data_IF_971225375761
#
_entry.id   IF_971225375761
#
_cell.length_a   1.000
_cell.length_b   1.000
_cell.length_c   1.000
_cell.angle_alpha   90.00
_cell.angle_beta   90.00
_cell.angle_gamma   90.00
#
_symmetry.space_group_name_H-M   'P 1'
#
loop_
_entity.id
_entity.type
_entity.pdbx_description
1 polymer ?
#
# COMPACT_ATOMS: atom_id res chain seq x y z
N UNK A 1 -2.38 -7.95 -7.87
CA UNK A 1 -1.72 -7.80 -6.75
C UNK A 1 -2.19 -8.84 -5.51
N UNK A 2 -1.28 -9.42 -4.68
CA UNK A 2 -1.25 -10.65 -4.19
C UNK A 2 -1.93 -10.43 -2.96
N UNK A 3 -2.63 -9.28 -2.14
CA UNK A 3 -3.32 -9.59 -0.66
C UNK A 3 -4.00 -8.56 -1.29
N UNK A 4 -5.18 -8.44 -2.23
CA UNK A 4 -5.64 -7.50 -2.50
C UNK A 4 -6.75 -7.14 -1.73
N UNK A 5 -7.21 -8.71 -1.41
CA UNK A 5 -8.26 -8.74 -0.24
C UNK A 5 -8.36 -8.40 1.40
N UNK A 6 -6.97 -8.62 1.49
CA UNK A 6 -6.43 -8.37 2.99
C UNK A 6 -5.72 -6.64 2.92
N UNK A 7 -5.70 -5.85 1.57
CA UNK A 7 -5.92 -4.57 1.89
C UNK A 7 -6.82 -3.85 2.25
N UNK A 8 -7.59 -4.48 1.09
CA UNK A 8 -9.37 -3.62 1.51
C UNK A 8 -10.10 -3.86 2.73
N UNK A 9 -9.68 -5.62 3.70
CA UNK A 9 -9.92 -5.43 4.74
C UNK A 9 -9.33 -4.67 5.57
N UNK A 10 -7.93 -4.97 5.70
CA UNK A 10 -6.94 -4.01 6.63
C UNK A 10 -7.51 -2.43 6.52
N UNK A 11 -7.71 -1.46 5.39
CA UNK A 11 -8.05 0.04 5.27
C UNK A 11 -9.73 -0.46 6.11
N UNK A 12 -10.54 -1.10 6.12
CA UNK A 12 -11.79 -1.05 6.50
C UNK A 12 -11.54 -1.23 7.88
N UNK A 13 -10.61 -1.83 8.68
CA UNK A 13 -10.75 -1.73 10.01
C UNK A 13 -10.06 -0.49 10.55
N UNK A 14 -8.63 -0.05 9.66
CA UNK A 14 -8.58 1.00 10.25
C UNK A 14 -9.04 2.41 10.36
N UNK A 15 -10.08 2.26 9.07
CA UNK A 15 -11.10 3.45 9.28
C UNK A 15 -12.24 3.28 10.09
N UNK A 16 -12.58 2.16 10.49
CA UNK A 16 -14.00 1.80 11.35
C UNK A 16 -13.70 1.57 13.18
N UNK A 17 -12.03 1.08 12.98
CA UNK A 17 -11.78 1.00 14.26
C UNK A 17 -10.79 1.91 14.86
N UNK A 18 -9.97 2.46 14.14
CA UNK A 18 -8.96 3.35 14.44
C UNK A 18 -9.30 5.24 13.81
N UNK A 19 -10.00 5.04 13.40
CA UNK A 19 -9.80 6.46 12.89
C UNK A 19 -9.35 7.20 11.98
N UNK A 20 -8.80 6.34 11.32
CA UNK A 20 -7.65 6.83 10.51
C UNK A 20 -7.77 6.55 9.25
N UNK A 21 -7.76 7.64 8.18
CA UNK A 21 -8.07 8.06 7.02
C UNK A 21 -7.17 7.07 5.66
N UNK A 22 -7.59 6.50 4.76
CA UNK A 22 -6.78 5.28 4.16
C UNK A 22 -7.01 5.64 2.86
N UNK A 23 -5.83 6.23 2.22
CA UNK A 23 -5.56 6.46 0.81
C UNK A 23 -5.43 4.96 0.00
N UNK A 24 -6.27 4.45 -0.96
CA UNK A 24 -5.84 2.93 -0.97
C UNK A 24 -5.36 2.83 -2.76
N UNK A 25 -4.61 2.15 -3.09
CA UNK A 25 -4.13 1.83 -4.39
C UNK A 25 -5.53 1.28 -5.40
N UNK A 26 -5.20 1.52 -6.58
CA UNK A 26 -6.17 1.28 -7.34
C UNK A 26 -6.32 -0.71 -7.65
N UNK A 27 -7.47 -1.33 -7.47
CA UNK A 27 -7.80 -2.89 -8.17
C UNK A 27 -7.97 -3.45 -9.64
N UNK A 28 -7.45 -3.76 -10.21
CA UNK A 28 -7.93 -4.02 -11.55
C UNK A 28 -9.18 -5.45 -11.55
N UNK A 29 -10.64 -5.37 -11.05
CA UNK A 29 -10.85 -6.32 -10.98
C UNK A 29 -10.84 -7.06 -12.31
N UNK A 30 -11.32 -6.23 -13.42
CA UNK A 30 -11.75 -6.71 -14.71
C UNK A 30 -10.76 -7.11 -15.23
N UNK A 31 -9.26 -7.56 -14.81
CA UNK A 31 -8.26 -8.35 -14.69
C UNK A 31 -8.09 -7.59 -16.28
N UNK A 32 -8.34 -6.14 -16.73
CA UNK A 32 -7.93 -5.90 -18.00
C UNK A 32 -6.42 -5.86 -18.58
N UNK A 33 -6.29 -5.62 -19.48
CA UNK A 33 -4.51 -5.41 -19.97
C UNK A 33 -3.82 -4.56 -19.84
N UNK A 34 -1.89 -4.77 -19.17
CA UNK A 34 -1.37 -4.07 -18.39
C UNK A 34 -0.43 -3.47 -19.21
N UNK A 35 -0.57 -2.22 -19.74
CA UNK A 35 0.98 -1.96 -20.66
C UNK A 35 1.78 -1.34 -19.68
N UNK A 36 2.75 -1.25 -20.49
CA UNK A 36 4.04 -0.25 -19.61
C UNK A 36 4.06 0.79 -19.11
N UNK A 37 3.19 1.86 -20.04
CA UNK A 37 2.85 2.81 -20.13
C UNK A 37 1.59 2.87 -19.37
N UNK A 38 0.72 1.71 -18.60
CA UNK A 38 -0.41 2.36 -17.20
C UNK A 38 0.50 1.74 -16.45
N UNK A 39 1.48 1.11 -16.40
CA UNK A 39 2.70 0.68 -15.15
C UNK A 39 3.02 2.08 -14.50
N UNK A 40 3.82 2.46 -15.86
CA UNK A 40 4.38 3.91 -15.38
C UNK A 40 3.55 5.13 -14.54
N UNK A 41 2.22 4.95 -14.77
CA UNK A 41 0.82 5.68 -14.35
C UNK A 41 0.60 5.55 -13.35
N UNK A 42 0.57 4.63 -13.00
CA UNK A 42 0.21 3.60 -11.68
C UNK A 42 1.01 3.78 -10.64
N UNK A 43 2.31 3.76 -10.72
CA UNK A 43 3.83 3.90 -10.00
C UNK A 43 3.79 5.38 -9.68
N UNK A 44 3.33 6.38 -10.75
CA UNK A 44 3.20 7.91 -10.21
C UNK A 44 2.19 8.07 -9.46
N UNK A 45 1.25 7.58 -9.73
CA UNK A 45 -0.25 7.74 -8.99
C UNK A 45 -0.21 6.98 -7.81
N UNK A 46 0.89 6.20 -7.28
CA UNK A 46 0.56 5.29 -6.20
C UNK A 46 2.31 6.68 -5.07
N UNK A 47 2.96 7.28 -5.65
CA UNK A 47 4.03 8.31 -5.04
C UNK A 47 3.41 9.71 -4.76
N UNK A 48 2.45 10.21 -5.41
CA UNK A 48 1.72 10.98 -5.44
C UNK A 48 0.94 10.61 -3.67
N UNK A 49 0.31 9.76 -3.82
CA UNK A 49 -0.73 9.11 -2.59
C UNK A 49 0.09 9.64 -1.37
N UNK A 50 1.49 8.52 -1.56
CA UNK A 50 2.62 8.88 -0.57
C UNK A 50 3.07 10.37 -0.33
N UNK A 51 3.15 10.62 -1.18
CA UNK A 51 3.37 12.73 -0.95
C UNK A 51 2.30 13.31 -0.33
N UNK A 52 0.87 12.59 -0.39
CA UNK A 52 0.09 13.35 0.49
C UNK A 52 -0.03 12.50 1.93
N UNK A 53 -0.02 11.25 2.12
CA UNK A 53 -0.15 11.02 3.07
C UNK A 53 0.69 11.22 4.33
N UNK A 54 0.50 10.92 5.40
CA UNK A 54 1.48 11.16 7.37
C UNK A 54 2.49 10.11 7.01
N UNK A 55 2.11 9.03 6.66
CA UNK A 55 2.24 7.24 6.93
C UNK A 55 2.08 6.05 5.51
N UNK A 56 3.14 5.95 5.35
CA UNK A 56 2.86 4.20 4.61
C UNK A 56 2.65 3.00 5.24
N UNK A 57 1.47 2.66 5.49
CA UNK A 57 1.05 1.45 6.07
C UNK A 57 1.50 0.09 4.92
N UNK A 58 2.60 -0.28 5.49
CA UNK A 58 2.92 -1.85 4.27
C UNK A 58 2.11 -3.11 4.43
N UNK A 59 1.31 -3.45 4.15
CA UNK A 59 0.53 -4.94 3.77
C UNK A 59 1.80 -6.24 3.38
N UNK A 60 2.29 -6.77 4.74
CA UNK A 60 3.73 -7.79 4.76
C UNK A 60 3.03 -8.76 5.06
N UNK A 61 2.32 -9.78 4.86
CA UNK A 61 1.95 -10.53 5.32
C UNK A 61 2.81 -11.67 4.88
N UNK A 62 2.97 -12.58 5.89
CA UNK A 62 4.30 -13.45 5.93
C UNK A 62 5.69 -12.72 5.43
N UNK A 63 5.71 -11.78 5.46
CA UNK A 63 6.51 -11.33 5.81
C UNK A 63 7.48 -10.94 4.08
N UNK A 64 6.14 -11.49 3.02
CA UNK A 64 6.18 -10.86 1.54
C UNK A 64 6.55 -9.80 1.45
N UNK A 65 7.32 -9.03 0.68
CA UNK A 65 7.86 -7.57 0.34
C UNK A 65 7.85 -7.83 -1.51
N UNK A 66 6.60 -6.83 -2.30
CA UNK A 66 7.26 -7.48 -3.97
C UNK A 66 8.31 -6.25 -4.12
N UNK A 67 8.60 -6.14 -5.41
CA UNK A 67 9.89 -5.12 -6.07
C UNK A 67 8.96 -3.72 -5.69
N UNK A 68 7.66 -3.94 -6.88
CA UNK A 68 6.97 -2.27 -6.59
C UNK A 68 7.04 -1.54 -5.39
N UNK A 69 6.40 -2.47 -4.04
CA UNK A 69 6.24 -2.11 -2.38
C UNK A 69 8.22 -1.75 -2.10
N UNK A 70 8.61 -2.46 -2.09
CA UNK A 70 10.43 -2.15 -2.23
C UNK A 70 10.68 -0.54 -2.72
N UNK A 71 10.26 -0.46 -3.40
CA UNK A 71 10.61 1.06 -4.32
C UNK A 71 9.64 2.10 -3.45
N UNK A 72 8.49 1.48 -3.30
CA UNK A 72 7.23 2.72 -2.50
C UNK A 72 7.89 2.83 -1.20
N UNK A 73 8.68 1.90 -0.34
CA UNK A 73 9.28 2.31 0.94
C UNK A 73 10.61 3.39 0.98
N UNK A 74 10.79 2.86 -0.39
CA UNK A 74 12.13 3.30 -0.46
C UNK A 74 11.72 4.98 -1.14
N UNK A 75 10.72 5.12 -1.54
CA UNK A 75 10.40 6.84 -2.13
C UNK A 75 9.94 7.33 -0.77
N UNK A 76 9.25 6.53 0.30
CA UNK A 76 8.47 6.93 1.77
C UNK A 76 9.76 7.71 2.26
N UNK A 77 10.60 6.93 2.75
CA UNK A 77 11.69 7.21 3.64
C UNK A 77 12.57 8.57 2.92
N UNK A 78 12.58 8.67 1.69
CA UNK A 78 13.62 9.35 1.07
C UNK A 78 12.34 10.88 1.75
N UNK A 79 11.28 10.90 1.12
CA UNK A 79 10.29 11.80 1.58
C UNK A 79 9.48 12.00 3.03
N UNK A 80 10.40 11.05 4.04
CA UNK A 80 10.94 11.32 5.34
C UNK A 80 9.36 10.82 6.25
N UNK A 81 8.55 10.24 5.38
CA UNK A 81 7.07 9.27 5.61
C UNK A 81 7.40 8.50 6.79
N UNK A 82 6.57 8.39 7.77
CA UNK A 82 6.61 6.93 8.39
C UNK A 82 6.06 5.48 7.60
N UNK A 83 6.72 4.67 8.06
CA UNK A 83 6.68 3.34 7.02
C UNK A 83 6.21 2.49 8.34
N UNK A 84 5.08 1.43 8.19
CA UNK A 84 4.06 1.27 9.34
C UNK A 84 4.12 -0.18 9.08
N UNK A 85 4.89 -1.66 9.37
CA UNK A 85 4.47 -2.91 8.85
C UNK A 85 3.41 -3.89 9.77
N UNK A 86 2.51 -4.41 9.07
CA UNK A 86 1.53 -5.13 9.10
C UNK A 86 1.97 -5.82 10.32
N UNK A 87 2.97 -6.32 10.34
CA UNK A 87 3.67 -7.75 11.06
C UNK A 87 3.96 -7.26 12.51
N UNK A 88 3.95 -5.50 12.29
CA UNK A 88 4.24 -4.68 13.98
C UNK A 88 3.33 -4.69 14.57
N UNK A 89 2.02 -4.28 13.36
CA UNK A 89 0.68 -3.84 14.66
C UNK A 89 0.13 -4.89 14.64
N UNK A 90 -0.04 -6.03 14.32
CA UNK A 90 -1.16 -7.11 14.20
C UNK A 90 -0.05 -8.40 14.30
N UNK A 91 0.53 -8.53 15.82
CA UNK A 91 1.40 -10.06 16.17
C UNK A 91 0.31 -10.92 16.36
N UNK A 92 0.09 -11.63 14.81
CA UNK A 92 -0.66 -12.94 14.97
C UNK A 92 -0.26 -13.72 16.60
N UNK A 93 -0.86 -14.05 17.25
CA UNK A 93 -1.05 -14.16 18.34
C UNK A 93 -1.33 -16.07 18.40
#
# INVERSE_FOLDING_TARGET
>A
MKFAEQMKQIAWKLETEQSVNVLQCVYNEQKEPVGEEALKRIKEAHYRRIDMSDAVYIVDIGGYIGNSVRQEISYAREKGKEVIFHSNVFKER
#
